data_IF_218120543636
#
_entry.id   IF_218120543636
#
_cell.length_a   1.000
_cell.length_b   1.000
_cell.length_c   1.000
_cell.angle_alpha   90.00
_cell.angle_beta   90.00
_cell.angle_gamma   90.00
#
_symmetry.space_group_name_H-M   'P 1'
#
loop_
_entity.id
_entity.type
_entity.pdbx_description
1 polymer ?
#
# COMPACT_ATOMS: atom_id res chain seq x y z
N UNK A 1 -4.30 -23.25 -15.49
CA UNK A 1 -5.45 -22.19 -15.22
C UNK A 1 -5.10 -21.14 -16.33
N UNK A 2 -5.34 -20.77 -17.33
CA UNK A 2 -5.54 -19.89 -18.38
C UNK A 2 -5.42 -18.35 -17.54
N UNK A 3 -6.30 -18.39 -16.99
CA UNK A 3 -7.03 -16.96 -16.25
C UNK A 3 -7.64 -17.30 -14.42
N UNK A 4 -7.40 -16.47 -13.58
CA UNK A 4 -7.54 -16.56 -12.20
C UNK A 4 -9.08 -15.71 -12.28
N UNK A 5 -10.01 -16.18 -11.55
CA UNK A 5 -11.31 -15.79 -11.52
C UNK A 5 -11.02 -14.87 -10.14
N UNK A 6 -11.75 -13.10 -10.23
CA UNK A 6 -11.20 -12.30 -9.34
C UNK A 6 -12.86 -12.35 -9.03
N UNK A 7 -13.17 -11.87 -7.51
CA UNK A 7 -14.47 -11.12 -6.76
C UNK A 7 -14.06 -9.92 -6.16
N UNK A 8 -14.92 -8.62 -6.74
CA UNK A 8 -14.75 -7.60 -6.17
C UNK A 8 -15.67 -6.98 -4.82
N UNK A 9 -15.24 -7.27 -3.87
CA UNK A 9 -15.96 -6.90 -2.42
C UNK A 9 -15.85 -5.33 -1.78
N UNK A 10 -17.13 -4.35 -2.39
CA UNK A 10 -16.68 -2.98 -2.04
C UNK A 10 -16.63 -1.81 -3.12
N UNK A 11 -18.10 -1.60 -3.70
CA UNK A 11 -18.39 -0.98 -4.96
C UNK A 11 -18.42 0.69 -4.75
N UNK A 12 -17.57 0.97 -3.63
CA UNK A 12 -17.29 2.57 -3.74
C UNK A 12 -15.95 3.18 -4.80
N UNK A 13 -16.01 4.42 -4.13
CA UNK A 13 -15.06 5.37 -5.28
C UNK A 13 -13.90 4.59 -5.87
N UNK A 14 -12.95 4.26 -4.85
CA UNK A 14 -12.21 3.09 -5.31
C UNK A 14 -12.02 2.04 -6.00
N UNK A 15 -12.68 1.70 -6.50
CA UNK A 15 -13.37 0.60 -7.01
C UNK A 15 -13.47 0.66 -8.63
N UNK A 16 -13.51 1.97 -9.53
CA UNK A 16 -13.31 2.71 -10.36
C UNK A 16 -11.95 2.26 -10.94
N UNK A 17 -10.85 2.44 -10.04
CA UNK A 17 -9.33 2.08 -10.49
C UNK A 17 -8.94 0.47 -10.66
N UNK A 18 -9.35 0.33 -9.47
CA UNK A 18 -9.06 -1.36 -9.98
C UNK A 18 -10.06 -2.15 -10.89
N UNK A 19 -11.38 -1.67 -11.32
CA UNK A 19 -11.81 -2.03 -12.22
C UNK A 19 -11.57 -1.71 -13.71
N UNK A 20 -11.03 -0.51 -13.74
CA UNK A 20 -10.21 -0.02 -14.90
C UNK A 20 -9.27 -0.47 -15.58
N UNK A 21 -8.06 -1.47 -14.31
CA UNK A 21 -7.13 -1.77 -15.00
C UNK A 21 -7.33 -3.35 -14.64
N UNK A 22 -8.02 -4.02 -14.11
CA UNK A 22 -8.18 -5.73 -13.87
C UNK A 22 -9.35 -6.17 -14.90
N UNK A 23 -10.10 -5.10 -15.79
CA UNK A 23 -10.55 -5.76 -17.06
C UNK A 23 -10.17 -5.73 -17.94
N UNK A 24 -8.79 -5.24 -18.06
CA UNK A 24 -8.07 -4.96 -19.27
C UNK A 24 -6.46 -6.28 -19.02
N UNK A 25 -6.34 -6.89 -17.67
CA UNK A 25 -5.24 -7.65 -17.30
C UNK A 25 -5.88 -9.09 -18.12
N UNK A 26 -4.64 -10.16 -18.91
CA UNK A 26 -4.35 -10.60 -19.37
C UNK A 26 -4.87 -12.13 -18.50
N UNK A 27 -4.15 -12.44 -17.33
CA UNK A 27 -4.74 -13.23 -16.45
C UNK A 27 -4.83 -13.17 -15.65
N UNK A 28 -6.20 -12.24 -15.29
CA UNK A 28 -7.28 -12.10 -14.27
C UNK A 28 -8.52 -11.94 -14.45
N UNK A 29 -9.44 -12.12 -14.81
CA UNK A 29 -10.72 -12.02 -14.96
C UNK A 29 -12.12 -11.67 -14.07
N UNK A 30 -12.28 -10.37 -13.69
CA UNK A 30 -13.33 -9.88 -12.71
C UNK A 30 -14.69 -10.54 -13.19
N UNK A 31 -15.53 -11.80 -12.16
CA UNK A 31 -16.30 -11.99 -12.46
C UNK A 31 -17.59 -11.62 -12.11
N UNK A 32 -17.44 -10.97 -10.57
CA UNK A 32 -18.39 -10.67 -10.20
C UNK A 32 -18.12 -9.23 -8.84
N UNK A 33 -18.78 -8.59 -8.73
CA UNK A 33 -18.95 -7.29 -7.94
C UNK A 33 -19.84 -7.40 -6.74
N UNK A 34 -19.62 -7.38 -5.59
CA UNK A 34 -20.49 -7.18 -4.79
C UNK A 34 -20.62 -6.34 -3.33
N UNK A 35 -21.60 -5.51 -3.25
CA UNK A 35 -21.89 -4.30 -2.31
C UNK A 35 -22.83 -4.82 -1.10
N UNK A 36 -22.88 -4.31 0.15
CA UNK A 36 -23.90 -3.92 0.85
C UNK A 36 -25.66 -3.75 -0.01
N UNK A 37 -24.88 -2.64 -0.92
CA UNK A 37 -25.93 -1.48 -1.46
C UNK A 37 -26.06 -2.31 -2.96
N UNK A 38 -26.81 -3.36 -3.34
CA UNK A 38 -26.85 -4.29 -4.59
C UNK A 38 -26.94 -2.93 -5.58
N UNK A 39 -27.13 -1.82 -5.38
CA UNK A 39 -27.69 -1.22 -6.95
C UNK A 39 -25.64 -0.18 -7.01
N UNK A 40 -25.02 -0.19 -6.33
CA UNK A 40 -23.57 0.12 -6.10
C UNK A 40 -23.14 -1.26 -7.07
N UNK A 41 -23.17 -2.50 -6.99
CA UNK A 41 -22.48 -3.49 -7.11
C UNK A 41 -23.38 -3.41 -9.02
N UNK A 42 -24.04 -3.44 -8.92
CA UNK A 42 -25.05 -3.77 -10.07
C UNK A 42 -24.31 -2.36 -11.09
N UNK A 43 -24.53 -1.29 -10.62
CA UNK A 43 -24.34 0.21 -11.17
C UNK A 43 -22.57 0.09 -12.26
N UNK A 44 -21.60 -0.74 -10.83
CA UNK A 44 -20.26 -0.99 -11.41
C UNK A 44 -19.99 -1.87 -12.28
N UNK A 45 -20.69 -3.44 -12.25
CA UNK A 45 -21.06 -4.11 -12.80
C UNK A 45 -21.02 -4.01 -14.50
N UNK A 46 -21.93 -3.50 -14.87
CA UNK A 46 -22.75 -2.81 -15.84
C UNK A 46 -21.48 -1.99 -16.17
N UNK A 47 -20.87 -0.72 -16.11
CA UNK A 47 -19.99 -0.04 -16.40
C UNK A 47 -18.81 -0.72 -16.50
N UNK A 48 -18.19 -1.61 -16.19
CA UNK A 48 -17.38 -2.04 -16.56
C UNK A 48 -17.73 -3.35 -17.23
N UNK A 49 -18.61 -4.01 -17.86
CA UNK A 49 -18.55 -5.37 -18.31
C UNK A 49 -18.47 -6.48 -17.63
N UNK A 50 -18.54 -6.44 -16.22
CA UNK A 50 -18.64 -7.65 -15.04
C UNK A 50 -19.91 -8.34 -15.47
N UNK A 51 -19.41 -9.46 -15.86
CA UNK A 51 -20.51 -10.81 -15.77
C UNK A 51 -21.70 -10.60 -14.24
N UNK A 52 -21.48 -10.55 -13.65
CA UNK A 52 -22.45 -10.45 -12.39
C UNK A 52 -22.00 -9.12 -11.23
N UNK A 53 -23.44 -8.90 -10.57
CA UNK A 53 -23.04 -8.30 -9.24
C UNK A 53 -24.46 -9.12 -8.48
N UNK A 54 -24.07 -8.74 -7.25
CA UNK A 54 -25.02 -9.23 -6.11
C UNK A 54 -24.56 -8.99 -4.63
N UNK A 55 -25.21 -10.32 -3.54
CA UNK A 55 -24.47 -9.61 -2.05
C UNK A 55 -23.03 -10.30 -1.94
N UNK A 56 -22.26 -9.84 -0.54
CA UNK A 56 -20.95 -10.66 -0.60
C UNK A 56 -21.17 -12.36 -0.71
N UNK A 57 -22.31 -13.07 -0.12
CA UNK A 57 -22.28 -14.47 0.13
C UNK A 57 -22.55 -14.50 -0.44
N UNK A 58 -23.27 -14.85 -2.01
CA UNK A 58 -23.61 -14.87 -3.29
C UNK A 58 -21.80 -15.43 -3.65
N UNK A 59 -21.32 -13.96 -3.60
CA UNK A 59 -19.94 -13.91 -4.36
C UNK A 59 -18.98 -14.92 -3.56
N UNK A 60 -19.03 -15.29 -2.79
CA UNK A 60 -18.12 -15.86 -1.38
C UNK A 60 -18.31 -17.46 -1.94
N UNK A 61 -19.69 -17.57 -2.49
CA UNK A 61 -20.21 -19.01 -2.89
C UNK A 61 -19.57 -19.54 -4.14
N UNK A 62 -19.16 -18.73 -4.69
CA UNK A 62 -18.58 -19.18 -6.43
C UNK A 62 -17.34 -19.91 -6.66
N UNK A 63 -17.31 -21.03 -7.02
CA UNK A 63 -15.80 -21.63 -6.86
C UNK A 63 -15.16 -21.47 -7.86
N UNK A 64 -15.75 -20.35 -9.17
CA UNK A 64 -15.18 -20.04 -10.16
C UNK A 64 -14.21 -18.51 -9.72
N UNK A 65 -14.43 -18.37 -8.67
CA UNK A 65 -13.50 -16.96 -7.61
C UNK A 65 -12.23 -17.70 -7.40
N UNK A 66 -10.87 -17.21 -7.20
CA UNK A 66 -10.27 -17.88 -6.51
C UNK A 66 -9.48 -16.75 -5.50
N UNK A 67 -9.75 -15.10 -6.35
CA UNK A 67 -8.81 -14.34 -5.44
C UNK A 67 -10.08 -13.42 -5.06
N UNK A 68 -10.09 -12.49 -4.12
CA UNK A 68 -11.36 -11.50 -3.83
C UNK A 68 -10.60 -10.28 -3.44
N UNK A 69 -10.54 -9.44 -4.04
CA UNK A 69 -10.21 -7.91 -4.18
C UNK A 69 -11.36 -7.43 -2.86
N UNK A 70 -10.80 -6.97 -1.49
CA UNK A 70 -11.56 -6.39 -0.17
C UNK A 70 -11.53 -4.55 -0.55
N UNK A 71 -12.28 -4.05 -0.87
CA UNK A 71 -11.91 -2.73 -0.98
C UNK A 71 -13.38 -1.84 -0.34
N UNK A 72 -13.74 -2.62 0.89
CA UNK A 72 -14.58 -2.14 1.77
C UNK A 72 -13.84 -0.92 2.46
N UNK A 73 -14.70 0.00 3.37
CA UNK A 73 -13.94 0.82 4.28
C UNK A 73 -13.12 0.31 5.37
N UNK A 74 -11.87 0.85 6.11
CA UNK A 74 -11.24 0.23 6.88
C UNK A 74 -11.40 -0.32 7.98
N UNK A 75 -12.54 0.38 8.79
CA UNK A 75 -13.15 -0.63 9.80
C UNK A 75 -13.94 -2.42 9.12
N UNK A 76 -14.28 -2.59 8.05
CA UNK A 76 -14.58 -3.26 7.77
C UNK A 76 -13.64 -4.37 7.09
N UNK A 77 -12.28 -3.62 7.01
CA UNK A 77 -11.33 -5.10 6.31
C UNK A 77 -10.84 -6.29 6.87
N UNK A 78 -10.86 -6.03 8.32
CA UNK A 78 -10.32 -7.73 9.05
C UNK A 78 -11.82 -8.62 9.03
N UNK A 79 -13.00 -7.85 9.53
CA UNK A 79 -14.33 -8.77 9.22
C UNK A 79 -14.35 -9.61 8.07
N UNK A 80 -14.42 -8.65 6.68
CA UNK A 80 -14.49 -9.05 5.25
C UNK A 80 -13.35 -9.95 5.10
N UNK A 81 -12.09 -9.56 5.78
CA UNK A 81 -10.90 -10.68 5.29
C UNK A 81 -11.11 -11.80 5.83
N UNK A 82 -11.52 -12.14 7.11
CA UNK A 82 -11.99 -13.10 7.47
C UNK A 82 -12.41 -13.94 6.74
N UNK A 83 -14.23 -13.86 6.53
CA UNK A 83 -15.09 -14.34 5.53
C UNK A 83 -14.58 -14.58 4.02
N UNK A 84 -13.61 -14.12 3.40
CA UNK A 84 -12.96 -14.43 2.32
C UNK A 84 -12.19 -15.23 2.68
N UNK A 85 -11.08 -15.10 3.83
CA UNK A 85 -10.67 -16.58 4.45
C UNK A 85 -11.23 -18.19 4.71
N UNK A 86 -12.40 -17.57 5.20
CA UNK A 86 -13.33 -18.80 5.89
C UNK A 86 -13.96 -19.12 4.38
N UNK A 87 -14.16 -18.73 3.46
CA UNK A 87 -14.65 -19.17 2.25
C UNK A 87 -13.44 -19.85 1.38
N UNK A 88 -12.11 -20.32 1.94
CA UNK A 88 -11.35 -20.88 0.81
C UNK A 88 -10.64 -19.86 -0.22
N UNK A 89 -10.41 -18.47 -0.14
CA UNK A 89 -10.57 -17.59 -1.09
C UNK A 89 -8.77 -17.09 -0.61
N UNK A 90 -8.15 -16.76 -1.91
CA UNK A 90 -7.11 -15.77 -1.84
C UNK A 90 -7.70 -14.48 -1.68
N UNK A 91 -6.88 -13.59 -0.63
CA UNK A 91 -7.42 -11.84 -0.50
C UNK A 91 -6.65 -11.04 -0.86
N UNK A 92 -6.66 -10.17 -1.50
CA UNK A 92 -6.55 -8.48 -1.99
C UNK A 92 -6.85 -7.52 -1.24
N UNK A 93 -6.25 -6.99 0.32
CA UNK A 93 -7.26 -5.81 1.05
C UNK A 93 -6.44 -4.63 0.25
N UNK A 94 -7.43 -3.73 0.48
CA UNK A 94 -7.38 -2.17 0.24
C UNK A 94 -6.28 -2.29 1.71
N UNK A 95 -5.31 -0.97 1.75
CA UNK A 95 -4.86 -0.33 2.80
C UNK A 95 -5.66 0.62 4.32
N UNK A 96 -5.33 0.32 5.03
CA UNK A 96 -4.53 -0.83 6.57
C UNK A 96 -5.20 -2.02 6.25
N UNK A 97 -3.74 -3.07 6.18
CA UNK A 97 -4.45 -4.58 6.66
C UNK A 97 -5.51 -5.07 7.89
N UNK A 98 -5.58 -3.70 8.88
CA UNK A 98 -6.42 -4.18 9.57
C UNK A 98 -6.49 -2.79 10.36
N UNK A 99 -7.05 -2.45 11.28
CA UNK A 99 -6.87 -1.08 12.45
C UNK A 99 -6.33 -1.10 13.49
N UNK A 100 -5.69 -2.35 13.96
CA UNK A 100 -4.76 -2.40 14.67
C UNK A 100 -4.31 -4.23 14.77
N UNK A 101 -3.13 -4.14 15.29
CA UNK A 101 -2.18 -5.72 15.20
C UNK A 101 -2.90 -6.71 15.91
N UNK A 102 -3.72 -6.58 16.90
CA UNK A 102 -4.20 -8.19 16.60
C UNK A 102 -4.86 -8.64 15.62
N UNK A 103 -5.82 -7.95 14.94
CA UNK A 103 -6.44 -8.29 13.99
C UNK A 103 -5.60 -8.51 13.08
N UNK A 104 -4.74 -7.92 12.70
CA UNK A 104 -3.81 -8.49 11.70
C UNK A 104 -3.30 -9.61 11.73
N UNK A 105 -2.99 -9.46 12.86
CA UNK A 105 -2.55 -10.93 13.26
C UNK A 105 -3.46 -12.59 12.72
N UNK A 106 -4.08 -12.18 13.45
CA UNK A 106 -5.38 -13.00 13.77
C UNK A 106 -5.49 -13.16 12.43
N UNK A 107 -5.45 -12.43 11.34
CA UNK A 107 -6.01 -12.42 9.87
C UNK A 107 -5.17 -13.51 8.98
N UNK A 108 -4.03 -12.80 9.46
CA UNK A 108 -2.84 -13.75 8.92
C UNK A 108 -2.75 -15.46 9.43
N UNK A 109 -2.84 -15.34 10.55
CA UNK A 109 -2.83 -16.53 11.13
C UNK A 109 -4.03 -17.47 10.55
N UNK A 110 -5.12 -16.84 10.50
CA UNK A 110 -6.29 -17.25 9.49
C UNK A 110 -6.07 -18.00 8.21
N UNK A 111 -5.45 -16.58 7.38
CA UNK A 111 -5.07 -17.34 5.89
C UNK A 111 -3.98 -18.00 6.14
N UNK A 112 -2.85 -18.15 7.08
CA UNK A 112 -2.07 -19.63 6.52
C UNK A 112 -2.60 -20.89 7.16
N UNK A 113 -3.83 -20.56 8.19
CA UNK A 113 -4.43 -21.96 8.38
C UNK A 113 -5.28 -22.99 7.44
N UNK A 114 -6.03 -21.60 6.57
CA UNK A 114 -6.69 -22.26 5.61
C UNK A 114 -6.35 -22.26 4.15
N UNK A 115 -4.70 -22.31 4.08
CA UNK A 115 -4.15 -22.51 2.77
C UNK A 115 -3.79 -21.69 1.78
N UNK A 116 -4.67 -20.03 2.09
CA UNK A 116 -4.98 -19.21 1.23
C UNK A 116 -4.00 -17.98 1.48
N UNK A 117 -3.52 -17.27 0.70
CA UNK A 117 -2.77 -16.34 0.51
C UNK A 117 -3.46 -14.55 1.04
N UNK A 118 -2.82 -13.99 1.72
CA UNK A 118 -3.37 -12.96 2.34
C UNK A 118 -2.20 -11.79 1.61
N UNK A 119 -2.66 -10.68 0.79
CA UNK A 119 -2.04 -9.35 0.24
C UNK A 119 -2.77 -8.47 0.50
N UNK A 120 -2.31 -7.68 0.81
CA UNK A 120 -2.49 -6.28 1.14
C UNK A 120 -1.72 -4.95 0.38
N UNK A 121 -2.40 -3.85 -0.29
CA UNK A 121 -2.28 -2.87 -0.54
C UNK A 121 -1.22 -1.88 0.28
N UNK A 122 -0.44 -1.13 -0.50
CA UNK A 122 -0.57 -0.37 -1.28
C UNK A 122 0.42 -0.78 -2.36
N UNK A 123 -0.24 -0.97 -3.73
CA UNK A 123 0.56 -1.45 -4.77
C UNK A 123 1.46 -0.74 -5.92
N UNK A 124 1.11 0.49 -5.45
CA UNK A 124 2.34 1.19 -5.80
C UNK A 124 3.54 1.62 -5.52
N UNK A 125 3.95 0.82 -4.42
CA UNK A 125 5.11 0.06 -4.35
C UNK A 125 5.56 -1.00 -5.73
N UNK A 126 4.53 -1.26 -5.75
CA UNK A 126 5.06 -2.27 -7.14
C UNK A 126 5.10 -1.55 -8.48
N UNK A 127 4.87 0.00 -9.00
CA UNK A 127 5.00 0.57 -9.91
C UNK A 127 6.69 0.56 -10.28
N UNK A 128 6.54 1.14 -11.64
CA UNK A 128 8.09 1.42 -12.02
C UNK A 128 8.82 2.02 -11.64
N UNK A 129 8.12 3.54 -10.89
CA UNK A 129 8.99 4.28 -10.28
C UNK A 129 9.99 3.86 -8.82
N UNK A 130 8.96 3.29 -8.10
CA UNK A 130 9.73 2.54 -6.93
C UNK A 130 10.71 1.53 -7.43
N UNK A 131 10.26 0.38 -8.39
CA UNK A 131 10.66 -0.66 -8.21
C UNK A 131 11.86 -0.23 -9.37
N UNK A 132 12.29 0.46 -10.08
CA UNK A 132 13.51 0.97 -10.58
C UNK A 132 14.11 1.70 -9.87
N UNK A 133 14.10 2.17 -8.63
CA UNK A 133 15.14 2.48 -7.51
C UNK A 133 15.16 1.27 -6.57
N UNK A 134 14.86 0.24 -6.42
CA UNK A 134 14.65 -0.77 -5.76
C UNK A 134 15.94 -1.43 -6.02
N UNK A 135 15.33 -2.01 -7.65
CA UNK A 135 16.20 -2.40 -8.58
C UNK A 135 17.73 -2.33 -8.58
N UNK A 136 17.70 -0.66 -8.45
CA UNK A 136 19.44 0.52 -8.12
C UNK A 136 20.04 -0.12 -6.99
N UNK A 137 19.12 -0.21 -6.04
CA UNK A 137 19.30 -0.19 -4.90
C UNK A 137 19.99 -1.90 -4.79
N UNK A 138 19.40 -2.63 -5.22
CA UNK A 138 19.67 -4.06 -4.98
C UNK A 138 21.01 -4.83 -6.29
N UNK A 139 21.03 -4.00 -7.23
CA UNK A 139 22.46 -3.93 -8.18
C UNK A 139 23.32 -3.19 -7.59
N UNK A 140 23.70 -2.59 -6.48
CA UNK A 140 24.59 -2.45 -5.44
C UNK A 140 24.66 -0.55 -6.13
N UNK A 141 24.44 0.23 -7.03
CA UNK A 141 24.69 1.22 -7.99
C UNK A 141 24.74 2.45 -6.53
N UNK A 142 24.39 2.23 -5.15
CA UNK A 142 24.36 2.99 -4.38
C UNK A 142 25.69 2.56 -2.89
N UNK A 143 26.27 1.47 -3.72
CA UNK A 143 26.95 0.35 -2.00
C UNK A 143 26.19 0.11 -1.92
N UNK A 144 26.66 0.07 -0.42
CA UNK A 144 25.85 -0.71 0.84
C UNK A 144 24.79 0.31 1.19
N UNK A 145 23.68 0.03 1.22
CA UNK A 145 22.60 1.03 1.53
C UNK A 145 22.47 1.39 3.16
N UNK A 146 22.42 2.54 3.79
CA UNK A 146 22.94 2.69 5.53
C UNK A 146 21.57 3.65 5.86
N UNK A 147 21.32 4.39 5.35
CA UNK A 147 20.65 6.03 6.06
C UNK A 147 19.01 6.18 4.85
N UNK A 148 18.19 6.42 5.38
CA UNK A 148 17.08 6.83 4.43
C UNK A 148 16.35 8.55 5.39
N UNK A 149 15.72 9.12 4.34
CA UNK A 149 15.26 10.37 4.75
C UNK A 149 13.51 10.17 4.01
N UNK A 150 12.50 10.40 4.77
CA UNK A 150 11.22 10.45 4.02
C UNK A 150 10.49 11.60 4.84
N UNK A 151 9.63 12.43 3.34
CA UNK A 151 9.22 13.58 4.08
C UNK A 151 7.50 13.39 3.19
N UNK A 152 6.46 13.83 4.00
CA UNK A 152 5.56 14.05 3.07
C UNK A 152 4.93 15.07 4.37
N UNK A 153 5.23 16.42 3.79
CA UNK A 153 4.24 18.02 4.32
C UNK A 153 3.30 18.49 2.74
N UNK A 154 1.95 18.63 3.59
CA UNK A 154 1.03 19.41 3.11
C UNK A 154 0.44 20.34 4.01
N UNK A 155 -0.03 21.72 3.53
CA UNK A 155 -1.05 22.32 3.98
C UNK A 155 -2.26 21.10 5.20
N UNK A 156 -2.45 20.29 4.46
CA UNK A 156 -3.63 19.17 5.15
C UNK A 156 -4.90 18.88 3.92
N UNK A 157 -5.47 17.86 3.62
CA UNK A 157 -6.24 17.34 2.67
C UNK A 157 -7.59 18.29 3.03
N UNK A 158 -7.85 18.99 4.07
CA UNK A 158 -8.99 19.79 4.10
C UNK A 158 -8.83 20.80 3.19
N UNK A 159 -7.84 20.93 2.65
CA UNK A 159 -7.68 22.28 1.33
C UNK A 159 -8.29 22.05 -0.17
N UNK A 160 -8.18 20.43 -0.29
CA UNK A 160 -8.97 20.05 -1.33
C UNK A 160 -9.22 18.52 -1.30
N UNK A 161 -9.62 17.87 -0.33
CA UNK A 161 -10.47 16.92 -0.47
C UNK A 161 -11.85 18.13 -0.02
N UNK A 162 -13.63 17.44 -0.62
CA UNK A 162 -14.87 17.79 -0.53
C UNK A 162 -15.47 17.53 1.25
N UNK A 163 -14.57 16.03 1.76
CA UNK A 163 -15.45 15.42 2.69
C UNK A 163 -13.75 15.20 3.54
N UNK A 164 -13.17 15.96 4.53
CA UNK A 164 -11.58 15.49 4.43
C UNK A 164 -11.92 14.76 6.05
N UNK A 165 -13.03 15.65 6.82
CA UNK A 165 -13.11 15.07 8.19
C UNK A 165 -12.55 13.40 8.96
N UNK A 166 -12.90 12.48 8.38
CA UNK A 166 -12.30 10.79 8.04
C UNK A 166 -11.01 11.10 8.23
N UNK A 167 -10.29 11.52 7.37
CA UNK A 167 -8.90 11.95 7.50
C UNK A 167 -8.05 12.55 8.85
N UNK A 168 -8.94 12.98 9.89
CA UNK A 168 -8.97 13.85 10.79
C UNK A 168 -9.42 13.10 12.27
N UNK A 169 -9.87 12.06 11.90
CA UNK A 169 -10.84 11.11 13.35
C UNK A 169 -10.06 10.01 13.54
N UNK A 170 -10.20 9.81 14.40
CA UNK A 170 -9.36 8.60 15.22
C UNK A 170 -8.85 7.41 14.61
N UNK A 171 -7.68 7.10 15.06
CA UNK A 171 -6.76 6.12 13.55
C UNK A 171 -6.77 6.65 12.10
N UNK A 172 -6.58 7.88 12.08
CA UNK A 172 -6.63 8.49 10.49
C UNK A 172 -5.09 9.17 10.73
N UNK A 173 -5.09 10.55 10.63
CA UNK A 173 -4.36 12.20 10.29
C UNK A 173 -2.77 11.20 9.06
N UNK A 174 -1.70 12.32 9.16
CA UNK A 174 -0.92 11.73 8.02
C UNK A 174 -0.01 10.64 8.18
N UNK A 175 -0.20 9.71 9.66
CA UNK A 175 0.58 8.83 10.03
C UNK A 175 0.33 7.26 9.02
N UNK A 176 -1.60 7.61 9.94
CA UNK A 176 -2.46 6.13 9.00
C UNK A 176 -2.70 6.11 7.51
N UNK A 177 -2.85 7.66 7.11
CA UNK A 177 -3.39 7.81 5.74
C UNK A 177 -1.91 7.16 4.74
N UNK A 178 -0.59 8.22 4.77
CA UNK A 178 0.08 8.43 4.16
C UNK A 178 1.40 7.22 4.40
N UNK A 179 1.70 7.07 5.97
CA UNK A 179 2.88 6.46 6.16
C UNK A 179 3.05 4.94 5.64
N UNK A 180 1.52 4.17 4.97
CA UNK A 180 1.82 3.09 4.20
C UNK A 180 2.57 3.19 3.27
N UNK A 181 2.16 4.03 1.89
CA UNK A 181 2.94 4.33 1.17
C UNK A 181 4.96 4.21 1.47
N UNK A 182 5.30 5.18 2.66
CA UNK A 182 6.59 5.30 2.87
C UNK A 182 7.14 4.00 3.42
N UNK A 183 5.98 4.25 4.62
CA UNK A 183 7.08 2.64 5.31
C UNK A 183 7.46 1.99 4.44
N UNK A 184 6.48 1.23 3.90
CA UNK A 184 6.06 0.19 2.80
C UNK A 184 7.86 0.22 1.74
N UNK A 185 7.78 1.14 1.19
CA UNK A 185 9.05 1.74 0.70
C UNK A 185 10.40 1.44 0.92
N UNK A 186 10.59 2.39 2.37
CA UNK A 186 11.44 1.69 3.60
C UNK A 186 11.79 0.21 3.66
N UNK A 187 10.91 -0.54 4.21
CA UNK A 187 11.01 -2.00 3.72
C UNK A 187 11.26 -2.59 2.98
N UNK A 188 10.60 -2.34 1.49
CA UNK A 188 11.58 -2.62 0.14
C UNK A 188 12.70 -2.46 0.36
N UNK A 189 13.49 -1.30 0.54
CA UNK A 189 14.65 -0.67 0.49
C UNK A 189 15.44 -1.50 1.34
N UNK A 190 15.11 -1.87 3.35
CA UNK A 190 15.92 -2.22 4.29
C UNK A 190 15.58 -3.58 4.98
N UNK A 191 14.73 -3.94 4.50
CA UNK A 191 13.70 -5.26 4.94
C UNK A 191 13.02 -4.96 6.59
N UNK A 192 13.18 -5.61 7.02
CA UNK A 192 12.16 -5.36 8.50
C UNK A 192 12.81 -4.55 9.66
N UNK A 193 12.20 -3.68 10.04
CA UNK A 193 12.17 -2.44 10.94
C UNK A 193 12.09 -3.30 12.16
N UNK A 194 13.22 -2.63 13.19
CA UNK A 194 13.15 -3.43 14.75
C UNK A 194 12.82 -2.52 15.92
N UNK A 195 12.81 -1.41 15.36
CA UNK A 195 12.48 -0.14 16.71
C UNK A 195 12.19 1.29 16.15
N UNK A 196 11.70 1.73 16.94
CA UNK A 196 11.24 3.36 16.84
C UNK A 196 11.23 4.26 17.78
N UNK A 197 11.36 5.49 17.46
CA UNK A 197 11.37 6.39 18.54
C UNK A 197 11.03 7.77 17.88
N UNK A 198 9.52 8.26 18.14
CA UNK A 198 9.30 9.50 18.02
C UNK A 198 8.26 10.30 18.23
N UNK A 199 7.95 11.71 17.67
CA UNK A 199 7.36 12.93 18.56
C UNK A 199 5.82 12.95 17.59
N UNK A 200 4.88 13.82 18.14
CA UNK A 200 3.86 13.95 17.13
C UNK A 200 3.52 15.39 17.94
N UNK A 201 2.53 16.37 16.98
CA UNK A 201 2.05 17.13 17.90
C UNK A 201 0.46 17.44 16.79
N UNK A 202 -0.36 18.44 17.09
CA UNK A 202 -1.77 18.50 16.82
C UNK A 202 -1.67 20.23 17.10
N UNK A 203 -1.01 20.90 15.85
CA UNK A 203 -1.40 22.66 15.70
C UNK A 203 -2.83 23.05 16.07
N UNK A 204 -3.56 22.39 15.18
CA UNK A 204 -5.20 23.06 15.41
C UNK A 204 -6.26 21.80 16.16
N UNK A 205 -6.91 22.48 16.86
CA UNK A 205 -8.09 22.02 17.47
C UNK A 205 -9.26 21.75 16.44
N UNK A 206 -9.28 22.56 15.53
CA UNK A 206 -10.32 22.52 14.02
C UNK A 206 -9.44 22.59 13.20
N UNK A 207 -10.22 22.69 11.87
CA UNK A 207 -9.94 22.94 10.79
C UNK A 207 -11.39 23.55 9.77
N UNK A 208 -11.05 23.84 8.37
CA UNK A 208 -11.87 24.47 7.96
C UNK A 208 -11.99 23.61 6.34
N UNK A 209 -13.31 23.10 5.90
CA UNK A 209 -13.37 22.49 4.44
C UNK A 209 -13.03 23.72 3.38
N UNK A 210 -12.22 23.41 2.95
CA UNK A 210 -11.74 24.22 1.50
C UNK A 210 -12.31 24.09 0.18
N UNK A 211 -12.75 22.65 -0.48
CA UNK A 211 -13.49 22.90 -1.59
C UNK A 211 -14.51 22.08 -1.43
N UNK A 212 -15.30 21.91 -2.31
CA UNK A 212 -16.53 21.13 -2.62
C UNK A 212 -17.95 22.03 -2.02
N UNK A 213 -18.85 21.49 -1.94
CA UNK A 213 -20.55 21.85 -1.51
C UNK A 213 -20.45 21.97 -0.21
N UNK A 214 -19.39 21.76 0.42
CA UNK A 214 -19.39 22.14 2.22
C UNK A 214 -17.99 22.81 2.32
N UNK A 215 -17.61 23.65 1.83
CA UNK A 215 -16.45 24.69 1.63
C UNK A 215 -16.90 25.54 3.04
N UNK A 216 -15.80 25.91 3.95
CA UNK A 216 -16.63 26.81 4.93
C UNK A 216 -16.84 26.18 6.06
N UNK A 217 -16.88 24.83 6.22
CA UNK A 217 -17.62 24.11 7.47
C UNK A 217 -16.28 24.07 8.27
N UNK A 218 -16.66 24.05 9.27
CA UNK A 218 -15.24 23.80 10.83
C UNK A 218 -15.86 22.49 11.55
N UNK A 219 -14.87 21.88 11.26
CA UNK A 219 -15.15 20.82 11.81
C UNK A 219 -13.90 20.03 13.33
N UNK A 220 -13.83 19.41 13.84
CA UNK A 220 -12.58 19.14 14.89
C UNK A 220 -11.20 18.03 14.55
N UNK A 221 -10.27 18.48 14.49
CA UNK A 221 -9.44 17.35 14.85
C UNK A 221 -9.25 16.42 15.82
N UNK A 222 -8.93 15.19 15.72
CA UNK A 222 -9.52 14.14 16.99
C UNK A 222 -7.92 13.59 17.53
N UNK A 223 -7.21 13.64 16.32
CA UNK A 223 -5.60 12.94 15.95
C UNK A 223 -4.37 13.75 15.90
N UNK A 224 -3.01 13.95 16.02
CA UNK A 224 -1.72 14.40 16.01
C UNK A 224 -1.50 14.16 14.15
N UNK A 225 -1.61 15.79 14.06
CA UNK A 225 -0.83 16.12 12.75
C UNK A 225 -0.08 16.60 12.25
N UNK A 226 1.17 16.21 12.82
CA UNK A 226 2.72 15.81 12.69
C UNK A 226 3.31 14.71 13.53
N UNK A 227 3.37 13.93 12.86
CA UNK A 227 4.76 13.18 13.53
C UNK A 227 5.86 12.69 12.84
N UNK A 228 7.14 12.96 13.74
CA UNK A 228 8.37 12.87 13.26
C UNK A 228 8.98 11.73 14.03
N UNK A 229 9.83 10.88 13.07
CA UNK A 229 10.15 9.44 13.82
C UNK A 229 11.69 8.84 13.07
N UNK A 230 12.43 8.52 14.30
CA UNK A 230 13.51 7.87 14.16
C UNK A 230 13.00 5.74 13.62
N UNK A 231 13.61 5.37 12.62
CA UNK A 231 13.53 3.79 12.14
C UNK A 231 14.52 2.63 12.23
N UNK A 232 14.73 2.39 13.17
CA UNK A 232 15.58 0.93 13.12
C UNK A 232 15.62 -0.28 12.47
N UNK A 233 16.38 -0.65 11.62
CA UNK A 233 16.47 -1.67 10.70
C UNK A 233 16.94 -3.14 11.44
N UNK A 234 16.93 -4.01 11.24
CA UNK A 234 17.12 -5.08 11.12
C UNK A 234 18.87 -5.15 10.67
N UNK A 235 18.75 -5.34 9.78
CA UNK A 235 20.04 -4.85 8.77
C UNK A 235 20.69 -3.92 9.62
N UNK A 236 20.30 -2.95 10.52
CA UNK A 236 21.99 -1.70 10.80
C UNK A 236 21.48 -0.55 9.92
N UNK A 237 20.52 -0.52 9.26
CA UNK A 237 19.94 0.56 8.96
C UNK A 237 18.92 1.57 9.73
N UNK A 238 19.14 2.66 8.89
CA UNK A 238 17.63 3.14 9.69
C UNK A 238 17.25 4.56 9.07
N UNK A 239 16.21 5.31 9.52
CA UNK A 239 14.85 5.94 8.14
C UNK A 239 14.74 7.23 9.35
N UNK A 240 15.20 8.42 9.24
CA UNK A 240 14.21 9.57 9.75
C UNK A 240 12.92 9.84 8.54
N UNK A 241 11.65 10.16 9.26
CA UNK A 241 10.18 9.60 8.71
C UNK A 241 9.38 11.07 8.74
N UNK A 242 9.13 12.05 8.73
CA UNK A 242 8.30 12.85 8.63
C UNK A 242 6.71 13.26 7.96
N UNK A 243 5.71 12.90 8.54
CA UNK A 243 4.68 13.04 8.10
C UNK A 243 4.02 14.27 8.59
N UNK A 244 3.52 14.94 7.88
CA UNK A 244 2.53 16.42 8.59
C UNK A 244 1.80 17.22 7.57
N UNK A 245 0.36 16.68 8.27
CA UNK A 245 -0.15 17.91 7.77
C UNK A 245 -0.38 18.93 7.58
N UNK A 246 0.79 19.64 8.76
CA UNK A 246 1.05 21.49 9.08
C UNK A 246 1.30 22.06 8.48
N UNK A 247 2.11 22.07 7.21
CA UNK A 247 3.21 22.91 6.35
C UNK A 247 2.62 23.57 5.16
N UNK A 248 2.84 24.67 5.38
CA UNK A 248 1.94 25.62 4.52
C UNK A 248 3.17 25.59 2.90
N UNK A 249 4.38 25.31 3.50
CA UNK A 249 5.35 24.88 1.97
C UNK A 249 5.11 23.47 1.97
N UNK A 250 4.72 22.87 0.82
CA UNK A 250 4.34 20.99 0.30
C UNK A 250 5.86 20.99 0.20
N UNK A 251 6.01 19.90 0.46
CA UNK A 251 7.35 19.18 0.31
C UNK A 251 6.61 17.57 0.72
N UNK A 252 6.75 16.62 -0.36
CA UNK A 252 5.38 15.54 -0.28
C UNK A 252 6.45 14.98 -1.36
N UNK A 253 6.61 13.36 -1.35
CA UNK A 253 7.06 12.47 -2.46
C UNK A 253 8.51 12.28 -2.46
N UNK A 254 8.98 12.82 -1.21
CA UNK A 254 10.29 12.82 -0.66
C UNK A 254 10.91 11.30 -0.20
N UNK A 255 12.11 10.87 -0.93
CA UNK A 255 12.54 9.38 -0.34
C UNK A 255 13.89 9.40 -0.89
N UNK A 256 14.63 9.62 -0.06
CA UNK A 256 15.94 9.27 -0.61
C UNK A 256 16.75 8.78 0.38
N UNK A 257 17.77 7.59 -0.17
CA UNK A 257 18.49 6.69 0.50
C UNK A 257 19.91 6.77 0.17
N UNK A 258 20.21 7.07 1.32
CA UNK A 258 21.82 7.04 1.12
C UNK A 258 22.81 5.58 1.41
N UNK A 259 23.62 5.22 1.00
CA UNK A 259 24.24 4.33 0.53
C UNK A 259 26.41 4.83 1.00
N UNK A 260 26.60 3.63 1.05
CA UNK A 260 28.77 3.82 0.89
C UNK A 260 28.83 4.61 -0.27
N UNK A 261 28.26 4.48 -1.09
CA UNK A 261 29.32 4.83 -2.96
C UNK A 261 28.09 5.96 -3.33
N UNK A 262 27.20 6.05 -2.90
CA UNK A 262 26.30 7.43 -3.63
C UNK A 262 24.80 7.37 -2.75
N UNK A 263 23.60 8.31 -3.15
CA UNK A 263 22.15 8.44 -2.81
C UNK A 263 21.27 8.40 -4.01
N UNK A 264 20.30 7.96 -3.64
CA UNK A 264 19.52 7.60 -4.44
C UNK A 264 18.18 8.41 -3.75
N UNK A 265 17.43 9.36 -4.98
CA UNK A 265 16.02 10.08 -4.61
C UNK A 265 15.07 9.40 -5.55
N UNK A 266 14.23 8.90 -4.90
CA UNK A 266 12.86 8.30 -5.46
C UNK A 266 11.46 9.15 -5.86
N UNK A 267 10.54 8.36 -6.61
CA UNK A 267 9.94 9.50 -6.91
C UNK A 267 8.39 9.32 -5.67
N UNK A 268 7.20 9.90 -5.70
CA UNK A 268 6.47 9.48 -5.16
C UNK A 268 5.65 8.55 -4.74
N UNK A 269 6.14 7.74 -3.56
CA UNK A 269 5.39 6.31 -3.10
C UNK A 269 3.85 6.24 -3.25
N UNK A 270 3.73 7.28 -3.42
CA UNK A 270 2.11 7.71 -3.53
C UNK A 270 1.37 6.89 -4.90
N UNK A 271 2.48 7.46 -5.99
CA UNK A 271 2.11 7.32 -7.70
C UNK A 271 2.98 6.04 -7.98
N UNK A 272 2.70 5.66 -9.14
CA UNK A 272 3.33 4.45 -9.90
C UNK A 272 4.63 4.54 -10.72
N UNK A 273 4.58 5.95 -10.91
CA UNK A 273 5.56 6.36 -11.51
C UNK A 273 6.77 7.42 -11.30
N UNK A 274 7.56 7.91 -12.32
CA UNK A 274 8.25 8.72 -11.93
C UNK A 274 9.77 8.53 -11.71
N UNK A 275 10.83 9.53 -12.70
CA UNK A 275 12.38 8.84 -12.64
C UNK A 275 12.74 9.26 -10.81
N UNK A 276 14.04 8.42 -11.07
CA UNK A 276 14.68 8.77 -9.91
C UNK A 276 15.90 9.24 -10.10
N UNK A 277 16.77 10.08 -9.07
CA UNK A 277 17.53 10.93 -9.51
C UNK A 277 19.16 9.65 -8.62
N UNK A 278 20.66 9.81 -9.23
CA UNK A 278 21.20 9.13 -8.70
C UNK A 278 22.08 9.78 -8.27
N UNK A 279 22.99 10.26 -7.07
CA UNK A 279 24.39 10.70 -6.90
C UNK A 279 25.47 9.74 -6.25
N UNK A 280 26.62 9.67 -7.47
CA UNK A 280 27.64 9.05 -7.22
C UNK A 280 28.79 9.96 -6.35
N UNK A 281 29.32 9.28 -5.47
CA UNK A 281 30.28 10.18 -4.73
C UNK A 281 31.31 10.05 -6.05
N UNK A 282 31.92 11.24 -5.85
CA UNK A 282 33.00 11.69 -7.00
C UNK A 282 32.54 12.23 -7.99
N UNK A 283 31.56 12.52 -8.67
CA UNK A 283 30.83 13.15 -10.01
C UNK A 283 30.12 14.32 -9.14
N UNK A 284 29.98 14.95 -10.05
CA UNK A 284 30.01 16.55 -9.76
C UNK A 284 28.33 16.73 -10.58
N UNK A 285 27.60 15.80 -10.92
CA UNK A 285 26.37 15.75 -11.65
C UNK A 285 25.33 14.90 -11.43
N UNK A 286 24.40 14.53 -10.66
CA UNK A 286 23.71 13.60 -10.63
C UNK A 286 23.37 12.67 -12.18
N UNK A 287 22.68 11.15 -11.73
CA UNK A 287 22.46 10.66 -13.02
C UNK A 287 20.60 10.67 -12.79
N UNK A 288 20.04 10.98 -14.05
CA UNK A 288 18.52 10.64 -13.81
C UNK A 288 18.36 8.83 -14.46
N UNK A 289 17.83 8.38 -13.35
CA UNK A 289 16.99 6.68 -13.92
C UNK A 289 15.95 6.65 -14.47
N UNK A 290 15.44 6.82 -15.68
CA UNK A 290 13.95 6.80 -15.91
C UNK A 290 13.19 5.87 -15.54
N UNK A 291 12.18 5.62 -15.11
CA UNK A 291 11.54 4.62 -14.51
C UNK A 291 11.24 3.50 -15.97
N UNK A 292 11.11 2.49 -15.77
CA UNK A 292 11.03 1.19 -16.03
C UNK A 292 10.44 -0.28 -15.69
N UNK A 293 9.20 -0.65 -16.28
CA UNK A 293 8.67 -1.36 -15.96
C UNK A 293 6.66 -1.29 -16.00
N UNK A 294 5.85 -1.28 -14.89
CA UNK A 294 4.97 -0.88 -15.87
C UNK A 294 4.75 0.08 -14.90
N UNK A 295 3.66 0.76 -15.78
CA UNK A 295 3.02 2.36 -14.76
C UNK A 295 1.77 1.56 -14.62
N UNK A 296 1.25 0.92 -14.87
CA UNK A 296 -0.23 0.63 -14.61
C UNK A 296 -0.92 0.97 -13.35
N UNK A 297 -2.11 1.56 -12.89
CA UNK A 297 -2.58 1.44 -11.05
C UNK A 297 -3.08 0.26 -10.74
N UNK A 298 -3.95 0.64 -9.52
CA UNK A 298 -4.63 -0.51 -9.25
C UNK A 298 -4.78 -1.90 -9.69
N UNK A 299 -4.45 -2.41 -9.08
CA UNK A 299 -5.14 -4.04 -9.24
C UNK A 299 -4.01 -5.06 -10.44
N UNK A 300 -2.52 -4.18 -10.47
CA UNK A 300 -1.13 -4.68 -10.33
C UNK A 300 -0.72 -5.55 -9.32
N UNK A 301 -1.12 -4.86 -7.91
CA UNK A 301 -0.84 -6.45 -7.25
C UNK A 301 -1.67 -7.31 -7.19
N UNK A 302 -2.73 -7.43 -7.65
CA UNK A 302 -3.58 -8.47 -7.54
C UNK A 302 -3.09 -9.51 -8.74
N UNK A 303 -2.88 -8.61 -9.87
CA UNK A 303 -1.88 -9.53 -10.66
C UNK A 303 -0.71 -10.67 -10.28
N UNK A 304 0.14 -9.90 -9.70
CA UNK A 304 1.35 -9.94 -9.06
C UNK A 304 1.25 -11.55 -7.89
N UNK A 305 -0.05 -11.06 -7.51
CA UNK A 305 -0.55 -12.39 -6.15
C UNK A 305 -1.28 -13.06 -7.22
N UNK A 306 -1.58 -12.91 -8.02
CA UNK A 306 -1.96 -14.14 -9.07
C UNK A 306 -1.00 -15.42 -9.60
N UNK A 307 0.25 -14.41 -9.91
CA UNK A 307 1.17 -15.15 -10.60
C UNK A 307 1.94 -15.74 -9.63
N UNK A 308 2.40 -15.14 -8.46
CA UNK A 308 2.36 -15.85 -7.38
C UNK A 308 2.36 -16.83 -6.87
N UNK A 309 1.14 -17.04 -6.85
CA UNK A 309 0.25 -18.25 -6.46
C UNK A 309 0.95 -19.43 -7.30
N UNK A 310 0.16 -18.64 -8.67
CA UNK A 310 0.61 -19.86 -9.65
C UNK A 310 2.15 -20.54 -9.68
N UNK A 311 3.03 -19.77 -9.38
CA UNK A 311 4.79 -20.18 -9.58
C UNK A 311 4.90 -20.48 -7.78
N UNK A 312 4.31 -20.77 -6.82
CA UNK A 312 4.49 -21.21 -5.63
C UNK A 312 5.38 -20.24 -4.69
N UNK A 313 5.53 -18.74 -5.49
CA UNK A 313 6.46 -17.87 -4.55
C UNK A 313 6.09 -16.90 -3.72
N UNK A 314 6.28 -16.42 -2.77
CA UNK A 314 5.99 -15.20 -2.00
C UNK A 314 5.88 -13.76 -2.77
N UNK A 315 4.24 -13.66 -2.91
CA UNK A 315 3.89 -12.05 -3.72
C UNK A 315 4.71 -11.28 -2.94
N UNK A 316 4.51 -10.17 -3.34
CA UNK A 316 5.66 -8.81 -3.00
C UNK A 316 5.18 -7.94 -1.86
N UNK A 317 3.83 -7.36 -1.95
CA UNK A 317 2.83 -6.81 -1.12
C UNK A 317 2.29 -7.75 -0.22
N UNK A 318 2.91 -8.78 0.40
CA UNK A 318 1.83 -9.80 0.90
C UNK A 318 1.18 -9.13 2.19
N UNK A 319 0.56 -9.86 3.31
CA UNK A 319 0.07 -9.73 4.33
C UNK A 319 0.62 -9.56 5.07
N UNK A 320 2.16 -10.18 5.36
CA UNK A 320 3.16 -10.56 6.49
C UNK A 320 3.67 -8.63 6.27
N UNK A 321 4.09 -7.99 5.45
CA UNK A 321 4.86 -6.45 4.67
C UNK A 321 3.82 -5.69 5.33
N UNK A 322 2.49 -5.95 5.10
CA UNK A 322 1.28 -4.70 5.66
C UNK A 322 1.40 -4.78 7.26
N UNK A 323 1.07 -5.92 7.39
CA UNK A 323 1.21 -6.41 9.14
C UNK A 323 2.28 -5.34 9.76
N UNK A 324 3.46 -5.46 9.02
CA UNK A 324 5.41 -5.41 9.10
C UNK A 324 4.84 -3.79 9.51
N UNK A 325 4.37 -3.61 8.34
CA UNK A 325 4.30 -1.87 8.23
C UNK A 325 2.97 -0.84 9.11
N UNK A 326 1.90 -1.76 9.53
CA UNK A 326 1.17 -1.43 10.36
C UNK A 326 1.84 -1.09 11.55
N UNK A 327 2.63 -2.29 11.96
CA UNK A 327 3.20 -2.73 13.53
C UNK A 327 4.44 -1.15 13.76
N UNK A 328 4.78 -1.04 12.87
CA UNK A 328 6.24 -0.13 12.74
C UNK A 328 5.33 1.22 12.87
N UNK A 329 3.99 1.66 12.07
CA UNK A 329 3.44 2.94 12.53
C UNK A 329 2.21 3.19 13.64
N UNK A 330 1.88 2.12 13.95
CA UNK A 330 1.87 1.66 15.74
C UNK A 330 2.72 2.05 16.31
N UNK A 331 3.42 1.36 16.34
CA UNK A 331 5.16 1.53 16.84
C UNK A 331 5.33 3.04 16.99
N UNK A 332 5.12 3.71 15.93
CA UNK A 332 5.66 5.21 15.64
C UNK A 332 4.12 5.92 16.71
N UNK A 333 3.06 5.98 16.90
CA UNK A 333 2.45 6.51 17.28
C UNK A 333 2.62 6.17 19.39
N UNK A 334 2.84 4.93 19.48
CA UNK A 334 2.89 4.30 20.80
C UNK A 334 4.20 4.65 20.75
N UNK A 335 5.39 4.98 20.48
CA UNK A 335 6.48 5.62 20.82
C UNK A 335 6.41 7.69 21.18
N UNK A 336 5.74 8.32 20.10
CA UNK A 336 5.27 9.16 20.64
C UNK A 336 4.40 9.61 22.24
N UNK A 337 3.85 8.72 21.98
CA UNK A 337 2.36 9.06 22.93
C UNK A 337 3.69 8.97 24.69
N UNK A 338 4.12 7.75 24.35
CA UNK A 338 4.90 7.08 25.77
C UNK A 338 6.20 7.78 26.37
N UNK A 339 6.32 8.79 24.92
CA UNK A 339 7.73 9.59 25.30
C UNK A 339 8.85 8.69 25.37
N UNK A 340 8.80 7.53 24.72
CA UNK A 340 10.10 5.82 24.51
C UNK A 340 9.97 5.50 23.37
N UNK A 341 11.22 4.34 23.39
CA UNK A 341 11.42 3.82 22.09
C UNK A 341 10.41 2.48 22.47
N UNK A 342 9.94 2.48 21.37
CA UNK A 342 9.25 0.86 20.82
C UNK A 342 9.38 0.05 20.12
N UNK A 343 10.44 -1.09 20.69
CA UNK A 343 10.29 -2.11 19.71
C UNK A 343 9.82 -3.02 18.85
N UNK A 344 9.36 -3.05 17.74
CA UNK A 344 9.19 -3.59 16.89
C UNK A 344 8.98 -5.41 16.53
N UNK A 345 7.86 -5.27 17.01
CA UNK A 345 8.23 -7.57 17.38
C UNK A 345 7.74 -8.04 16.10
N UNK A 346 7.04 -7.77 15.02
CA UNK A 346 7.00 -8.35 13.77
C UNK A 346 8.23 -8.28 12.78
N UNK A 347 8.35 -9.11 12.30
CA UNK A 347 9.51 -9.14 11.29
C UNK A 347 9.07 -9.61 9.78
N UNK A 348 9.88 -9.48 8.65
CA UNK A 348 9.44 -9.92 7.38
C UNK A 348 11.09 -10.39 6.52
N UNK A 349 10.40 -11.45 5.85
CA UNK A 349 11.36 -12.12 4.86
C UNK A 349 12.19 -10.78 4.00
N UNK A 350 12.92 -10.99 3.31
CA UNK A 350 13.83 -9.80 2.24
C UNK A 350 13.01 -9.99 1.09
N UNK A 351 12.54 -8.65 0.50
CA UNK A 351 11.56 -8.46 -0.47
C UNK A 351 12.79 -8.37 -2.12
N UNK A 352 11.93 -9.29 -2.85
CA UNK A 352 12.75 -9.42 -4.24
C UNK A 352 11.69 -7.99 -5.07
N UNK A 353 12.99 -7.45 -5.75
CA UNK A 353 12.27 -6.67 -6.82
C UNK A 353 11.40 -7.24 -7.81
N UNK A 354 10.52 -6.38 -8.56
CA UNK A 354 10.07 -6.75 -9.53
C UNK A 354 11.09 -7.18 -10.40
N UNK A 355 10.99 -7.95 -11.66
CA UNK A 355 11.70 -8.16 -12.57
C UNK A 355 11.15 -7.02 -14.00
N UNK A 356 12.72 -6.19 -14.51
CA UNK A 356 12.09 -5.01 -14.98
C UNK A 356 10.65 -5.22 -16.20
N UNK A 357 11.15 -6.75 -17.09
CA UNK A 357 10.13 -6.87 -17.83
C UNK A 357 8.56 -7.04 -17.16
N UNK A 358 7.96 -7.29 -16.27
CA UNK A 358 7.10 -7.38 -14.91
C UNK A 358 5.55 -5.85 -16.17
N UNK A 359 4.89 -7.23 -16.33
CA UNK A 359 3.66 -6.42 -17.27
C UNK A 359 2.34 -6.83 -16.87
N UNK A 360 1.42 -6.47 -15.77
CA UNK A 360 0.23 -6.68 -15.56
C UNK A 360 -0.59 -7.14 -16.59
N UNK A 361 -0.22 -6.31 -17.98
CA UNK A 361 -1.57 -6.58 -18.79
C UNK A 361 -1.30 -8.21 -19.60
N UNK A 362 0.07 -8.22 -19.39
CA UNK A 362 0.72 -9.76 -20.74
C UNK A 362 -0.19 -10.89 -20.00
N UNK A 363 -0.06 -11.98 -20.82
CA UNK A 363 -0.54 -13.04 -20.28
C UNK A 363 -0.12 -14.54 -19.89
N UNK A 364 0.79 -14.24 -19.16
CA UNK A 364 1.58 -15.11 -18.84
C UNK A 364 0.97 -16.22 -18.24
N UNK A 365 -0.17 -16.66 -17.04
CA UNK A 365 -0.59 -17.70 -17.32
C UNK A 365 -1.39 -18.65 -18.14
N UNK A 366 -1.32 -18.03 -19.51
CA UNK A 366 -2.41 -18.46 -20.33
C UNK A 366 -0.81 -19.18 -21.50
N UNK A 367 0.69 -18.42 -20.73
CA UNK A 367 1.01 -19.18 -22.03
C UNK A 367 1.79 -20.06 -21.43
N UNK A 368 2.18 -19.94 -20.23
CA UNK A 368 2.21 -21.13 -18.63
C UNK A 368 1.35 -22.59 -19.13
N UNK A 369 0.23 -22.31 -19.27
CA UNK A 369 -0.49 -23.30 -19.40
C UNK A 369 -0.30 -24.24 -20.85
N UNK A 370 -0.04 -23.51 -21.69
CA UNK A 370 0.56 -23.93 -23.15
C UNK A 370 1.61 -24.96 -23.76
N UNK A 371 2.48 -24.24 -22.77
CA UNK A 371 3.75 -25.09 -22.54
C UNK A 371 4.26 -26.41 -21.65
#
# INVERSE_FOLDING_TARGET
MSRIGVGIIGAGNISDQYLTNLTQFADVEVLMVADLILERAASQAEKYGVPASGTVEELLARDDIQIVVNITIPAEHAKVGQQIIAAGKHTWSEKPVATNASDAQELLAAAAAAGVRYACAPDTVLGAGIQTAIRAIARGDIGTPLTATTMFHVPGPDQWHPDPEFLYAQGAGPLFDIGPYYVTTLLHAFGAASRVQAVSSKSRETRVIGSGPRAGTEFAVEVPTHHAALISFEGGQSAQTTLSFQHALPRNGFVEINGSEGTIVLPDPNVFDGDSTLWTLGKDEPTTLTHKGSTWGRGTGVVELARAIAEGRPERASGAVASHALDVMLGIRDAAESGQSVEITSSIDPIQPLPEDFDPAAAVLAEAANA
#
